data_IF_644597505390
#
_entry.id   IF_644597505390
#
_cell.length_a   1.000
_cell.length_b   1.000
_cell.length_c   1.000
_cell.angle_alpha   90.00
_cell.angle_beta   90.00
_cell.angle_gamma   90.00
#
_symmetry.space_group_name_H-M   'P 1'
#
loop_
_entity.id
_entity.type
_entity.pdbx_description
1 polymer ?
#
# COMPACT_ATOMS: atom_id res chain seq x y z
N UNK A 1 -17.03 24.94 -2.78
CA UNK A 1 -16.82 23.47 -2.21
C UNK A 1 -17.70 22.45 -3.19
N UNK A 2 -16.87 21.44 -3.25
CA UNK A 2 -17.47 20.30 -4.33
C UNK A 2 -18.69 19.68 -3.49
N UNK A 3 -19.86 19.55 -3.95
CA UNK A 3 -21.20 18.78 -3.22
C UNK A 3 -20.66 17.45 -3.15
N UNK A 4 -21.01 16.59 -2.79
CA UNK A 4 -20.70 15.21 -2.70
C UNK A 4 -21.20 14.72 -3.58
N UNK A 5 -20.73 13.72 -4.79
CA UNK A 5 -21.33 13.05 -5.49
C UNK A 5 -21.62 11.18 -5.32
N UNK A 6 -22.63 11.35 -5.60
CA UNK A 6 -23.28 9.84 -5.21
C UNK A 6 -22.98 8.77 -6.23
N UNK A 7 -22.18 7.94 -5.37
CA UNK A 7 -22.04 6.59 -6.33
C UNK A 7 -22.48 5.17 -5.84
N UNK A 8 -22.87 4.45 -6.83
CA UNK A 8 -23.64 3.35 -7.04
C UNK A 8 -22.87 2.15 -7.73
N UNK A 9 -22.67 1.26 -6.77
CA UNK A 9 -21.48 0.14 -6.87
C UNK A 9 -22.25 -1.47 -6.16
N UNK A 10 -22.02 -2.66 -7.51
CA UNK A 10 -22.46 -3.42 -6.99
C UNK A 10 -21.04 -4.09 -6.48
N UNK A 11 -21.68 -4.58 -4.77
CA UNK A 11 -20.52 -5.90 -4.03
C UNK A 11 -20.96 -7.08 -4.17
N UNK A 12 -19.91 -8.16 -4.01
CA UNK A 12 -20.60 -9.68 -3.43
C UNK A 12 -21.08 -9.49 -2.19
N UNK A 13 -22.36 -10.36 -2.03
CA UNK A 13 -23.22 -10.51 -0.82
C UNK A 13 -22.32 -10.23 0.66
N UNK A 14 -20.88 -11.50 0.26
CA UNK A 14 -20.26 -11.79 1.97
C UNK A 14 -19.78 -10.76 2.23
N UNK A 15 -18.82 -10.11 1.11
CA UNK A 15 -18.25 -8.37 1.71
C UNK A 15 -19.08 -7.41 1.97
N UNK A 16 -20.22 -7.30 1.30
CA UNK A 16 -21.27 -6.42 2.01
C UNK A 16 -21.89 -7.09 3.32
N UNK A 17 -21.46 -8.02 3.97
CA UNK A 17 -22.08 -8.37 4.99
C UNK A 17 -20.96 -8.30 6.21
N UNK A 18 -19.65 -7.84 5.58
CA UNK A 18 -18.43 -8.19 6.30
C UNK A 18 -18.37 -6.55 6.69
N UNK A 19 -18.75 -5.84 5.20
CA UNK A 19 -18.26 -4.53 5.78
C UNK A 19 -19.41 -3.96 7.12
N UNK A 20 -21.19 -4.66 6.55
CA UNK A 20 -21.86 -4.20 7.80
C UNK A 20 -21.77 -4.43 9.44
N UNK A 21 -20.89 -5.80 9.30
CA UNK A 21 -21.04 -5.78 10.32
C UNK A 21 -19.69 -5.26 11.10
N UNK A 22 -17.92 -4.78 10.32
CA UNK A 22 -17.85 -3.63 10.33
C UNK A 22 -17.99 -2.09 11.23
N UNK A 23 -18.44 -1.91 10.12
CA UNK A 23 -19.13 -0.55 10.37
C UNK A 23 -20.28 -0.56 11.24
N UNK A 24 -21.02 -1.41 12.00
CA UNK A 24 -21.44 -1.56 12.91
C UNK A 24 -20.55 -1.29 14.66
N UNK A 25 -19.62 -2.30 14.15
CA UNK A 25 -18.80 -2.65 15.44
C UNK A 25 -17.62 -1.01 15.75
N UNK A 26 -17.75 -0.46 14.45
CA UNK A 26 -17.21 0.95 14.77
C UNK A 26 -17.91 1.73 15.06
N UNK A 27 -19.31 1.62 15.21
CA UNK A 27 -20.09 2.97 15.04
C UNK A 27 -20.52 3.82 14.23
N UNK A 28 -20.14 3.59 13.16
CA UNK A 28 -20.21 4.42 12.13
C UNK A 28 -21.18 3.58 10.56
N UNK A 29 -21.45 4.86 9.74
CA UNK A 29 -22.22 4.23 8.87
C UNK A 29 -21.39 3.30 7.26
N UNK A 30 -21.88 2.58 6.95
CA UNK A 30 -21.36 2.12 5.53
C UNK A 30 -20.61 3.59 4.69
N UNK A 31 -21.27 4.06 4.14
CA UNK A 31 -20.91 5.28 3.22
C UNK A 31 -19.66 6.05 3.54
N UNK A 32 -19.54 6.34 5.54
CA UNK A 32 -18.36 6.24 5.86
C UNK A 32 -16.76 5.42 5.60
N UNK A 33 -17.24 4.26 6.04
CA UNK A 33 -16.08 2.94 6.08
C UNK A 33 -15.67 3.06 4.59
N UNK A 34 -16.76 3.04 4.01
CA UNK A 34 -16.30 3.11 2.29
C UNK A 34 -15.40 3.99 1.67
N UNK A 35 -15.96 5.68 2.13
CA UNK A 35 -15.06 6.82 1.91
C UNK A 35 -13.56 7.01 2.43
N UNK A 36 -13.71 6.40 3.34
CA UNK A 36 -12.74 6.34 4.37
C UNK A 36 -11.57 4.61 3.58
N UNK A 37 -12.26 3.80 3.37
CA UNK A 37 -11.42 2.90 2.76
C UNK A 37 -10.87 3.37 1.21
N UNK A 38 -11.64 4.36 0.50
CA UNK A 38 -11.12 4.84 -0.59
C UNK A 38 -10.43 5.75 -0.66
N UNK A 39 -10.07 6.81 0.72
CA UNK A 39 -9.18 7.52 0.94
C UNK A 39 -7.65 6.81 1.10
N UNK A 40 -8.30 5.98 1.98
CA UNK A 40 -6.63 4.86 1.79
C UNK A 40 -6.19 4.19 1.29
N UNK A 41 -6.62 3.68 0.02
CA UNK A 41 -6.37 2.67 -0.70
C UNK A 41 -5.26 3.90 -2.16
N UNK A 42 -6.15 5.54 -2.07
CA UNK A 42 -5.68 6.03 -3.00
C UNK A 42 -4.01 7.35 -2.11
N UNK A 43 -4.30 7.20 -0.83
CA UNK A 43 -2.96 7.52 -0.52
C UNK A 43 -2.05 6.93 -0.54
N UNK A 44 -2.51 5.59 -0.36
CA UNK A 44 -0.90 4.11 -0.16
C UNK A 44 -0.98 3.93 -1.23
N UNK A 45 -1.28 4.42 -2.50
CA UNK A 45 -1.00 4.05 -3.58
C UNK A 45 -0.15 5.51 -3.98
N UNK A 46 -0.38 5.98 -3.85
CA UNK A 46 0.00 7.58 -4.46
C UNK A 46 1.60 7.68 -3.47
N UNK A 47 1.33 7.35 -2.56
CA UNK A 47 2.93 6.90 -1.78
C UNK A 47 3.68 6.02 -2.18
N UNK A 48 3.32 4.94 -2.42
CA UNK A 48 4.11 4.05 -2.69
C UNK A 48 4.71 4.68 -4.15
N UNK A 49 3.78 5.41 -5.24
CA UNK A 49 4.35 5.65 -6.60
C UNK A 49 5.81 6.63 -6.27
N UNK A 50 5.43 7.72 -5.65
CA UNK A 50 6.67 8.44 -4.82
C UNK A 50 7.89 7.90 -4.46
N UNK A 51 7.52 6.71 -3.54
CA UNK A 51 8.48 5.78 -2.84
C UNK A 51 9.85 5.28 -4.20
N UNK A 52 8.98 4.83 -5.11
CA UNK A 52 8.92 3.65 -6.34
C UNK A 52 9.63 5.34 -7.28
N UNK A 53 9.67 6.32 -7.38
CA UNK A 53 10.16 7.39 -8.59
C UNK A 53 11.00 8.06 -7.67
N UNK A 54 11.32 8.05 -6.27
CA UNK A 54 12.73 8.73 -5.49
C UNK A 54 13.62 7.71 -5.57
N UNK A 55 13.15 6.03 -5.70
CA UNK A 55 14.09 5.02 -5.61
C UNK A 55 14.47 4.91 -6.88
N UNK A 56 13.61 4.99 -8.51
CA UNK A 56 14.68 5.12 -9.10
C UNK A 56 15.48 6.27 -9.90
N UNK A 57 14.51 7.23 -8.96
CA UNK A 57 15.67 8.25 -9.26
C UNK A 57 17.06 8.80 -8.53
N UNK A 58 17.34 7.88 -7.57
CA UNK A 58 18.18 7.79 -6.82
C UNK A 58 19.47 6.26 -6.92
N UNK A 59 18.70 5.41 -7.70
CA UNK A 59 19.75 4.28 -8.29
C UNK A 59 20.09 4.71 -9.51
N UNK A 60 19.41 5.63 -10.37
CA UNK A 60 19.88 6.54 -12.19
C UNK A 60 21.14 7.03 -11.36
N UNK A 61 20.98 7.96 -10.78
CA UNK A 61 22.00 8.96 -10.00
C UNK A 61 23.66 8.36 -9.76
N UNK A 62 23.10 7.19 -8.59
CA UNK A 62 23.53 6.29 -7.96
C UNK A 62 24.72 5.13 -9.18
N UNK A 63 24.05 5.17 -10.64
CA UNK A 63 24.57 4.10 -11.23
C UNK A 63 24.34 2.62 -10.82
N UNK A 64 23.47 2.40 -9.68
CA UNK A 64 22.77 1.15 -9.38
C UNK A 64 21.81 0.41 -10.47
N UNK A 65 22.04 -0.54 -10.65
CA UNK A 65 21.24 -1.79 -11.61
C UNK A 65 20.97 -2.58 -10.39
N UNK A 66 19.73 -3.08 -11.04
CA UNK A 66 18.87 -4.28 -10.43
C UNK A 66 19.99 -5.71 -9.72
N UNK A 67 20.73 -5.90 -10.62
CA UNK A 67 21.74 -7.21 -10.06
C UNK A 67 22.65 -6.10 -9.00
N UNK A 68 23.08 -5.37 -9.13
CA UNK A 68 24.13 -5.05 -8.16
C UNK A 68 23.07 -5.15 -6.61
N UNK A 69 21.75 -4.29 -6.31
CA UNK A 69 21.10 -5.06 -5.42
C UNK A 69 21.03 -6.05 -4.94
N UNK A 70 21.06 -6.88 -5.93
CA UNK A 70 20.46 -8.64 -5.68
C UNK A 70 22.01 -9.28 -4.75
N UNK A 71 23.18 -8.61 -5.60
CA UNK A 71 24.51 -8.92 -4.88
C UNK A 71 24.39 -8.69 -3.49
N UNK A 72 24.39 -6.77 -3.32
CA UNK A 72 24.45 -6.46 -1.46
C UNK A 72 23.67 -7.73 -0.83
N UNK A 73 22.62 -7.82 -1.09
CA UNK A 73 21.92 -8.59 -0.55
C UNK A 73 22.12 -10.19 -0.01
N UNK A 74 22.69 -10.43 -1.12
CA UNK A 74 23.50 -12.17 -0.74
C UNK A 74 24.84 -11.76 0.21
N UNK A 75 25.62 -10.74 -0.21
CA UNK A 75 26.33 -11.02 0.38
C UNK A 75 26.43 -10.52 1.52
N UNK A 76 25.00 -9.89 2.01
CA UNK A 76 24.81 -9.61 3.71
C UNK A 76 24.27 -10.58 4.55
N UNK A 77 23.26 -11.64 3.19
CA UNK A 77 23.14 -12.70 3.82
C UNK A 77 23.99 -14.08 4.24
N UNK A 78 25.15 -13.98 3.61
CA UNK A 78 26.26 -14.50 3.84
C UNK A 78 26.88 -14.23 5.12
N UNK A 79 27.60 -13.55 4.84
CA UNK A 79 28.07 -12.60 6.28
C UNK A 79 27.39 -12.51 7.47
N UNK A 80 25.93 -12.64 7.55
CA UNK A 80 25.34 -12.89 8.78
C UNK A 80 25.73 -14.24 9.24
N UNK A 81 25.41 -15.41 7.99
CA UNK A 81 25.47 -16.33 8.38
C UNK A 81 26.36 -16.72 9.36
N UNK A 82 27.85 -16.66 8.62
CA UNK A 82 29.44 -16.98 9.06
C UNK A 82 29.67 -16.26 10.64
N UNK A 83 28.85 -15.25 10.94
CA UNK A 83 28.66 -14.35 12.11
C UNK A 83 28.04 -15.26 13.02
N UNK A 84 27.36 -16.24 12.61
CA UNK A 84 26.51 -16.58 14.14
C UNK A 84 26.84 -18.35 13.74
N UNK A 85 28.20 -18.68 13.07
CA UNK A 85 28.82 -19.75 13.06
C UNK A 85 29.84 -19.96 13.91
#
# INVERSE_FOLDING_TARGET
MDAPRTVTISVPPDLAREVDQQAELEGRSRSELYREAARQYLRSRDRWEQIFAYGKDVGRRLGVADADVAEAVMQERRARRDRRS
#
